data_IF_027886010571
#
_entry.id   IF_027886010571
#
_cell.length_a   1.000
_cell.length_b   1.000
_cell.length_c   1.000
_cell.angle_alpha   90.00
_cell.angle_beta   90.00
_cell.angle_gamma   90.00
#
_symmetry.space_group_name_H-M   'P 1'
#
loop_
_entity.id
_entity.type
_entity.pdbx_description
1 polymer ?
#
# COMPACT_ATOMS: atom_id res chain seq x y z
N UNK A 1 6.36 2.57 -21.70
CA UNK A 1 4.83 2.42 -20.84
C UNK A 1 5.60 2.85 -19.47
N UNK A 2 5.16 3.84 -18.47
CA UNK A 2 5.22 3.60 -16.77
C UNK A 2 4.56 2.25 -16.25
N UNK A 3 5.36 1.87 -15.43
CA UNK A 3 4.37 1.24 -14.47
C UNK A 3 4.10 1.57 -13.39
N UNK A 4 2.92 1.60 -12.84
CA UNK A 4 2.14 2.27 -11.97
C UNK A 4 1.29 1.91 -10.95
N UNK A 5 1.59 1.77 -9.45
CA UNK A 5 1.16 1.64 -8.32
C UNK A 5 1.12 2.38 -7.04
N UNK A 6 -0.58 2.28 -6.97
CA UNK A 6 -1.34 2.92 -5.79
C UNK A 6 -1.03 2.43 -4.31
N UNK A 7 -0.35 3.08 -3.35
CA UNK A 7 -0.46 2.67 -1.84
C UNK A 7 -1.03 3.37 -1.10
N UNK A 8 -1.61 2.83 -0.04
CA UNK A 8 -2.43 3.40 1.17
C UNK A 8 -1.34 3.29 2.43
N UNK A 9 -1.15 3.24 3.58
CA UNK A 9 -0.35 3.08 4.84
C UNK A 9 -1.49 3.59 5.92
N UNK A 10 -1.59 2.76 6.32
CA UNK A 10 -2.46 3.06 7.81
C UNK A 10 -1.82 2.81 8.87
N UNK A 11 -1.60 3.49 9.97
CA UNK A 11 -1.53 3.08 11.46
C UNK A 11 -2.01 3.42 12.26
N UNK A 12 -2.17 2.72 13.54
CA UNK A 12 -3.62 2.84 14.55
C UNK A 12 -2.29 4.59 15.50
N UNK A 13 -1.39 4.60 15.64
CA UNK A 13 -0.79 5.34 16.99
C UNK A 13 -0.07 6.40 16.27
N UNK A 14 0.12 8.23 16.48
CA UNK A 14 0.79 8.68 15.68
C UNK A 14 2.45 9.09 16.15
N UNK A 15 2.59 8.06 17.04
CA UNK A 15 3.80 8.01 17.52
C UNK A 15 4.76 7.33 16.42
N UNK A 16 3.83 6.39 15.68
CA UNK A 16 4.59 5.56 14.25
C UNK A 16 4.76 6.85 13.24
N UNK A 17 4.67 7.78 13.21
CA UNK A 17 4.93 9.08 11.76
C UNK A 17 6.32 9.03 11.66
N UNK A 18 6.90 8.81 12.74
CA UNK A 18 8.84 8.63 12.10
C UNK A 18 8.68 7.82 11.13
N UNK A 19 8.45 6.45 11.96
CA UNK A 19 8.47 5.09 10.93
C UNK A 19 7.87 5.14 9.81
N UNK A 20 6.59 5.70 9.69
CA UNK A 20 6.48 6.22 8.22
C UNK A 20 7.64 7.29 7.50
N UNK A 21 7.51 7.83 8.04
CA UNK A 21 8.65 9.25 7.69
C UNK A 21 9.92 8.15 6.97
N UNK A 22 10.39 7.03 7.66
CA UNK A 22 11.95 6.25 7.63
C UNK A 22 11.20 5.25 6.58
N UNK A 23 10.29 4.78 6.43
CA UNK A 23 9.47 4.53 5.17
C UNK A 23 9.38 5.04 3.71
N UNK A 24 8.64 5.93 3.90
CA UNK A 24 8.88 6.94 2.97
C UNK A 24 10.45 7.52 1.99
N UNK A 25 10.99 7.61 3.11
CA UNK A 25 12.73 8.04 2.87
C UNK A 25 12.98 7.11 1.86
N UNK A 26 12.98 5.69 2.78
CA UNK A 26 12.83 4.59 1.88
C UNK A 26 12.54 4.26 0.58
N UNK A 27 11.74 4.28 0.34
CA UNK A 27 10.31 4.56 -1.00
C UNK A 27 11.14 5.54 -2.13
N UNK A 28 11.50 6.71 -1.44
CA UNK A 28 12.31 7.33 -2.22
C UNK A 28 13.51 7.44 -2.87
N UNK A 29 14.16 6.55 -2.04
CA UNK A 29 15.84 6.47 -2.09
C UNK A 29 16.14 5.11 -2.08
N UNK A 30 15.79 4.13 -1.72
CA UNK A 30 16.48 2.94 -1.67
C UNK A 30 15.38 1.37 -2.53
N UNK A 31 13.86 2.02 -2.43
CA UNK A 31 12.98 0.95 -3.29
C UNK A 31 13.01 0.56 -4.34
N UNK A 32 12.98 -0.67 -4.58
CA UNK A 32 13.74 -0.92 -5.72
C UNK A 32 13.02 -1.02 -6.97
N UNK A 33 13.44 -0.73 -7.99
CA UNK A 33 12.56 -0.60 -9.47
C UNK A 33 12.20 -2.37 -9.98
N UNK A 34 11.31 -2.88 -10.06
CA UNK A 34 10.72 -4.03 -10.82
C UNK A 34 11.59 -4.31 -11.94
N UNK A 35 12.18 -5.56 -12.08
CA UNK A 35 12.88 -5.44 -13.42
C UNK A 35 14.38 -5.05 -13.59
N UNK A 36 14.60 -3.79 -12.50
CA UNK A 36 15.57 -2.72 -12.46
C UNK A 36 16.20 -3.04 -10.68
N UNK A 37 16.79 -3.92 -10.16
CA UNK A 37 17.13 -4.03 -9.01
C UNK A 37 18.16 -2.79 -8.30
N UNK A 38 19.02 -2.57 -9.64
CA UNK A 38 20.02 -1.45 -9.29
C UNK A 38 19.68 0.14 -9.51
N UNK A 39 18.51 -0.16 -9.84
CA UNK A 39 17.79 1.25 -9.72
C UNK A 39 16.78 1.93 -9.05
N UNK A 40 16.95 2.90 -7.79
CA UNK A 40 15.94 3.25 -6.94
C UNK A 40 15.60 4.08 -6.75
N UNK A 41 14.42 4.30 -5.88
CA UNK A 41 13.76 5.53 -5.92
C UNK A 41 12.42 5.13 -6.69
N UNK A 42 11.25 4.88 -6.13
CA UNK A 42 9.90 4.90 -6.66
C UNK A 42 8.63 5.47 -6.14
N UNK A 43 8.91 6.77 -5.55
CA UNK A 43 8.17 7.71 -5.41
C UNK A 43 7.95 7.72 -3.38
N UNK A 44 6.95 8.85 -3.21
CA UNK A 44 6.76 9.38 -1.94
C UNK A 44 5.07 9.00 -1.48
N UNK A 45 5.13 8.85 0.03
CA UNK A 45 4.04 9.17 0.73
C UNK A 45 3.46 10.83 0.74
N UNK A 46 2.46 10.69 1.10
CA UNK A 46 1.74 12.19 1.64
C UNK A 46 0.89 12.02 2.85
N UNK A 47 0.98 12.53 3.86
CA UNK A 47 -0.17 12.12 4.77
C UNK A 47 -1.31 12.99 4.38
N UNK A 48 -2.42 11.93 4.00
CA UNK A 48 -4.13 12.55 4.37
C UNK A 48 -4.83 13.34 5.17
N UNK A 49 -4.36 13.09 6.37
CA UNK A 49 -4.61 13.21 7.69
C UNK A 49 -4.73 14.83 8.21
N UNK A 50 -3.24 15.45 7.25
CA UNK A 50 -2.88 16.64 7.62
C UNK A 50 -3.97 17.32 7.02
N UNK A 51 -4.60 16.91 5.59
CA UNK A 51 -4.89 17.72 4.13
C UNK A 51 -6.79 17.71 4.33
N UNK A 52 -7.17 18.37 5.29
CA UNK A 52 -8.76 18.51 4.78
C UNK A 52 -9.29 18.21 3.64
N UNK A 53 -9.05 18.94 2.58
CA UNK A 53 -9.52 19.09 1.22
C UNK A 53 -8.75 17.75 0.85
N UNK A 54 -8.68 16.97 1.03
CA UNK A 54 -8.64 15.25 0.30
C UNK A 54 -9.53 14.25 0.54
N UNK A 55 -10.38 15.10 1.47
CA UNK A 55 -11.36 14.32 2.54
C UNK A 55 -12.67 14.53 2.34
N UNK A 56 -14.10 13.82 1.97
CA UNK A 56 -14.80 14.38 1.58
C UNK A 56 -15.39 14.85 2.79
N UNK A 57 -16.55 15.28 3.22
CA UNK A 57 -17.47 15.36 4.25
C UNK A 57 -17.08 16.98 5.11
N UNK A 58 -17.64 17.06 6.63
CA UNK A 58 -17.33 18.26 7.74
C UNK A 58 -16.38 18.08 8.73
N UNK A 59 -16.10 16.66 8.93
CA UNK A 59 -15.27 16.79 9.93
C UNK A 59 -13.53 16.07 9.42
N UNK A 60 -13.08 16.33 10.65
CA UNK A 60 -11.41 15.63 10.12
C UNK A 60 -11.89 14.41 10.35
N UNK A 61 -10.44 13.12 9.53
CA UNK A 61 -10.25 12.04 9.67
C UNK A 61 -9.66 12.00 10.91
N UNK A 62 -9.89 10.92 11.27
CA UNK A 62 -9.35 10.45 12.64
C UNK A 62 -8.55 9.23 12.64
N UNK A 63 -8.54 8.62 10.98
CA UNK A 63 -7.45 7.81 11.05
C UNK A 63 -6.10 8.16 10.22
N UNK A 64 -5.13 7.85 10.46
CA UNK A 64 -3.69 8.14 10.05
C UNK A 64 -3.56 7.20 8.81
N UNK A 65 -3.52 8.04 7.98
CA UNK A 65 -3.48 7.86 6.25
C UNK A 65 -2.37 8.44 5.76
N UNK A 66 -1.97 7.74 5.09
CA UNK A 66 -0.47 8.28 3.89
C UNK A 66 -0.87 7.44 2.57
N UNK A 67 -0.92 8.33 1.40
CA UNK A 67 -0.78 7.92 0.01
C UNK A 67 -0.06 7.76 -0.65
N UNK A 68 0.01 7.02 -1.69
CA UNK A 68 1.39 7.58 -2.90
C UNK A 68 1.09 6.62 -3.99
N UNK A 69 1.36 7.15 -5.01
CA UNK A 69 1.85 6.81 -6.32
C UNK A 69 2.98 6.51 -6.70
N UNK A 70 3.57 5.21 -6.70
CA UNK A 70 4.83 4.59 -7.26
C UNK A 70 4.86 4.20 -8.59
N UNK A 71 6.55 4.34 -9.14
CA UNK A 71 6.66 4.14 -10.34
C UNK A 71 7.18 3.21 -10.55
N UNK A 72 7.19 1.67 -11.45
CA UNK A 72 7.85 0.68 -11.32
C UNK A 72 8.18 0.08 -9.94
N UNK A 73 7.58 -0.06 -9.09
CA UNK A 73 7.83 -0.06 -7.52
C UNK A 73 7.75 -2.00 -7.63
N UNK A 74 9.15 -2.52 -6.95
CA UNK A 74 8.73 -3.87 -6.78
C UNK A 74 8.17 -4.09 -5.23
N UNK A 75 6.86 -4.52 -6.03
CA UNK A 75 5.65 -4.38 -4.78
C UNK A 75 6.32 -5.87 -3.61
N UNK A 76 7.33 -6.85 -4.10
CA UNK A 76 7.62 -7.25 -2.81
C UNK A 76 8.71 -7.01 -2.06
N UNK A 77 9.51 -6.38 -2.29
CA UNK A 77 9.97 -5.33 -1.64
C UNK A 77 9.18 -4.10 -0.90
N UNK A 78 8.29 -3.93 -0.68
CA UNK A 78 7.58 -3.05 -0.54
C UNK A 78 6.85 -3.50 0.49
N UNK A 79 6.33 -4.63 0.15
CA UNK A 79 5.45 -5.38 1.44
C UNK A 79 6.34 -6.44 2.28
N UNK A 80 7.57 -6.62 2.05
CA UNK A 80 8.76 -7.01 2.66
C UNK A 80 9.58 -5.77 3.63
N UNK A 81 9.84 -4.64 3.14
CA UNK A 81 10.11 -3.64 3.75
C UNK A 81 8.81 -2.87 5.30
N UNK A 82 7.73 -3.29 4.71
CA UNK A 82 6.55 -3.02 5.53
C UNK A 82 6.70 -3.87 6.69
N UNK A 83 6.65 -5.00 6.12
CA UNK A 83 6.77 -6.37 7.56
C UNK A 83 8.08 -6.13 8.44
N UNK A 84 8.98 -6.05 7.85
CA UNK A 84 10.27 -5.22 9.05
C UNK A 84 9.86 -4.63 9.73
N UNK A 85 9.32 -3.56 9.37
CA UNK A 85 9.15 -2.34 10.05
C UNK A 85 8.68 -2.38 11.60
N UNK A 86 9.30 -1.88 12.35
CA UNK A 86 8.79 -2.32 13.97
C UNK A 86 7.63 -1.10 14.71
N UNK A 87 6.74 -1.38 14.06
CA UNK A 87 5.21 -0.95 14.37
C UNK A 87 5.10 -0.91 15.43
N UNK A 88 4.50 -0.14 16.53
CA UNK A 88 4.26 -0.29 17.76
C UNK A 88 3.11 -1.02 18.04
N UNK A 89 2.00 -1.14 17.29
CA UNK A 89 1.08 -1.85 17.05
C UNK A 89 0.97 -2.67 16.17
N UNK A 90 1.81 -3.77 15.85
CA UNK A 90 1.74 -4.52 14.23
C UNK A 90 0.52 -5.07 13.72
N UNK A 91 -0.56 -5.37 14.21
CA UNK A 91 -1.60 -5.88 14.20
C UNK A 91 -2.84 -5.33 13.69
N UNK A 92 -2.75 -3.69 14.05
CA UNK A 92 -3.32 -2.54 13.21
C UNK A 92 -2.76 -2.01 11.81
N UNK A 93 -1.65 -1.69 11.83
CA UNK A 93 -0.55 -1.76 10.61
C UNK A 93 -1.63 -2.40 9.12
N UNK A 94 -1.38 -1.46 8.43
CA UNK A 94 -2.33 -1.65 7.28
C UNK A 94 -1.65 -1.31 5.68
N UNK A 95 -1.29 -1.97 5.50
CA UNK A 95 -0.70 -1.22 3.77
C UNK A 95 -1.63 -1.97 3.04
N UNK A 96 -2.09 -1.10 1.83
CA UNK A 96 -3.09 -1.51 0.48
C UNK A 96 -2.05 -1.06 -0.52
N UNK A 97 -2.22 -1.66 -1.22
CA UNK A 97 -1.36 -1.90 -2.70
C UNK A 97 -2.55 -2.50 -3.97
N UNK A 98 -2.62 -1.33 -4.66
CA UNK A 98 -2.91 -1.71 -5.98
C UNK A 98 -2.56 -1.13 -6.94
N UNK A 99 -1.33 -2.41 -7.79
CA UNK A 99 -0.53 -2.70 -8.92
C UNK A 99 -1.56 -1.97 -10.12
N UNK A 100 -0.83 -2.00 -11.32
CA UNK A 100 -1.40 -1.24 -12.20
C UNK A 100 -2.94 -1.91 -13.32
N UNK A 101 -2.57 -3.46 -13.33
CA UNK A 101 -3.33 -4.61 -13.69
C UNK A 101 -4.28 -4.93 -12.55
N UNK A 102 -4.41 -4.21 -11.28
CA UNK A 102 -5.24 -4.59 -10.63
C UNK A 102 -6.97 -4.00 -10.44
N UNK A 103 -7.52 -4.18 -10.80
CA UNK A 103 -8.96 -3.82 -10.11
C UNK A 103 -9.56 -3.38 -8.74
N UNK A 104 -8.58 -3.81 -7.73
CA UNK A 104 -8.43 -3.61 -6.46
C UNK A 104 -7.42 -3.32 -5.59
N UNK A 105 -7.60 -2.44 -4.37
CA UNK A 105 -6.36 -2.52 -3.11
C UNK A 105 -5.99 -4.15 -2.63
N UNK A 106 -4.92 -5.00 -2.49
CA UNK A 106 -5.05 -6.31 -1.74
C UNK A 106 -4.32 -5.43 -0.51
N UNK A 107 -4.84 -5.70 0.82
CA UNK A 107 -4.31 -5.45 2.36
C UNK A 107 -3.47 -6.18 2.77
N UNK A 108 -2.50 -5.54 2.86
CA UNK A 108 -1.61 -6.83 3.86
C UNK A 108 -1.73 -6.11 5.23
N UNK A 109 -1.49 -7.25 6.63
CA UNK A 109 -1.47 -6.84 8.18
C UNK A 109 -0.57 -7.71 8.53
N UNK A 110 0.56 -7.35 9.73
CA UNK A 110 1.26 -7.52 10.34
C UNK A 110 0.38 -9.27 11.29
N UNK A 111 1.24 -10.33 11.08
CA UNK A 111 0.58 -11.81 11.42
C UNK A 111 1.18 -12.35 11.66
N UNK A 112 1.81 -12.76 12.61
CA UNK A 112 3.30 -13.56 13.15
C UNK A 112 4.41 -12.98 13.29
N UNK A 113 4.75 -11.90 13.42
CA UNK A 113 5.84 -11.16 12.57
C UNK A 113 5.88 -10.95 11.25
N UNK A 114 4.94 -11.40 10.35
CA UNK A 114 5.45 -11.19 9.15
C UNK A 114 3.87 -10.50 8.49
N UNK A 115 4.15 -9.82 7.28
CA UNK A 115 3.51 -9.17 6.26
C UNK A 115 2.53 -10.09 5.62
N UNK A 116 1.24 -10.27 5.97
CA UNK A 116 0.69 -11.47 5.59
C UNK A 116 -0.71 -10.62 4.58
N UNK A 117 -1.04 -11.31 3.04
CA UNK A 117 -2.23 -10.51 2.61
C UNK A 117 -3.22 -10.76 3.07
N UNK A 118 -4.00 -10.35 3.29
CA UNK A 118 -5.89 -10.19 4.21
C UNK A 118 -6.83 -10.35 2.95
N UNK A 119 -7.74 -11.30 2.72
CA UNK A 119 -8.87 -11.47 1.56
C UNK A 119 -7.73 -11.76 -0.07
N UNK A 120 -8.03 -12.95 -0.44
CA UNK A 120 -8.00 -13.13 -2.12
C UNK A 120 -9.31 -11.82 -2.44
N UNK A 121 -9.31 -11.09 -3.74
CA UNK A 121 -10.54 -10.36 -4.19
C UNK A 121 -11.30 -11.74 -5.17
N UNK A 122 -12.21 -11.66 -5.18
CA UNK A 122 -13.24 -12.24 -6.06
C UNK A 122 -12.90 -12.11 -7.11
N UNK A 123 -13.02 -13.65 -7.62
CA UNK A 123 -12.70 -13.78 -9.20
C UNK A 123 -13.65 -12.45 -10.43
N UNK A 124 -13.90 -11.60 -10.88
CA UNK A 124 -14.63 -10.78 -11.12
C UNK A 124 -14.41 -11.04 -12.71
N UNK A 125 -13.90 -12.33 -12.91
CA UNK A 125 -13.46 -12.66 -14.46
C UNK A 125 -14.02 -14.15 -14.79
N UNK A 126 -15.48 -14.55 -13.73
CA UNK A 126 -15.11 -16.30 -13.63
C UNK A 126 -16.96 -16.24 -14.35
N UNK A 127 -17.45 -15.45 -14.67
CA UNK A 127 -18.79 -14.94 -14.59
C UNK A 127 -19.54 -14.99 -16.09
N UNK A 128 -18.76 -14.47 -17.25
CA UNK A 128 -18.85 -15.08 -18.55
C UNK A 128 -18.36 -15.61 -19.99
N UNK A 129 -18.86 -17.09 -19.02
CA UNK A 129 -18.58 -18.18 -19.59
C UNK A 129 -19.88 -19.20 -19.83
N UNK A 130 -20.84 -18.59 -20.50
CA UNK A 130 -21.60 -19.75 -21.29
C UNK A 130 -23.07 -19.95 -20.57
N UNK A 131 -24.21 -19.28 -20.51
CA UNK A 131 -25.22 -20.24 -20.53
C UNK A 131 -25.82 -19.88 -22.02
N UNK A 132 -25.05 -21.51 -22.88
CA UNK A 132 -25.70 -22.34 -23.91
C UNK A 132 -26.76 -23.37 -23.03
N UNK A 133 -27.92 -23.04 -22.86
CA UNK A 133 -29.17 -23.67 -22.49
C UNK A 133 -29.06 -24.60 -23.82
N UNK A 134 -29.68 -26.57 -23.37
CA UNK A 134 -30.05 -27.19 -24.71
C UNK A 134 -31.08 -26.68 -24.88
#
# INVERSE_FOLDING_TARGET
MSWVANILLSVDVREDSALVHEFDQWLQTQAPRRNQPHVHGVGSLRALHDTPEAWGGQKHPEALVWAGVLNHADIRAVVQRFGATRWRIPDLAQLMIMDQEQGAFRIWMIRDGNARQYLPLPDFGADDQGVSTP
#
